data_IF_194162029625
#
_entry.id   IF_194162029625
#
_cell.length_a   1.000
_cell.length_b   1.000
_cell.length_c   1.000
_cell.angle_alpha   90.00
_cell.angle_beta   90.00
_cell.angle_gamma   90.00
#
_symmetry.space_group_name_H-M   'P 1'
#
loop_
_entity.id
_entity.type
_entity.pdbx_description
1 polymer ?
#
# COMPACT_ATOMS: atom_id res chain seq x y z
N UNK A 1 -9.83 -2.72 -18.90
CA UNK A 1 -8.91 -2.74 -18.05
C UNK A 1 -7.55 -2.22 -18.20
N UNK A 2 -7.39 -1.66 -17.01
CA UNK A 2 -5.79 -0.71 -17.23
C UNK A 2 -4.68 -1.65 -17.44
N UNK A 3 -3.70 -1.44 -18.73
CA UNK A 3 -2.62 -2.15 -18.50
C UNK A 3 -1.79 -1.88 -17.74
N UNK A 4 -1.67 -2.09 -16.16
CA UNK A 4 -0.78 -1.25 -15.23
C UNK A 4 0.72 -2.47 -15.77
N UNK A 5 0.35 -3.76 -15.19
CA UNK A 5 1.83 -4.36 -15.25
C UNK A 5 2.47 -4.27 -16.50
N UNK A 6 1.48 -4.51 -17.80
CA UNK A 6 2.61 -3.87 -18.81
C UNK A 6 3.44 -3.08 -18.93
N UNK A 7 2.84 -1.67 -18.64
CA UNK A 7 3.32 -0.67 -18.55
C UNK A 7 4.26 -0.69 -17.20
N UNK A 8 4.04 -1.20 -16.04
CA UNK A 8 5.12 -1.16 -15.27
C UNK A 8 6.62 -1.74 -15.63
N UNK A 9 5.99 -3.03 -16.11
CA UNK A 9 7.61 -4.03 -16.60
C UNK A 9 8.29 -3.42 -17.44
N UNK A 10 7.80 -1.98 -17.79
CA UNK A 10 8.71 -1.33 -18.64
C UNK A 10 9.78 -0.52 -18.17
N UNK A 11 9.37 -0.40 -16.85
CA UNK A 11 9.99 0.68 -15.94
C UNK A 11 10.97 0.29 -15.37
N UNK A 12 11.84 1.40 -14.85
CA UNK A 12 13.24 1.60 -14.39
C UNK A 12 12.49 0.71 -12.69
N UNK A 13 13.66 0.28 -11.71
CA UNK A 13 13.51 0.04 -10.26
C UNK A 13 12.95 1.15 -9.80
N UNK A 14 13.51 2.21 -9.64
CA UNK A 14 13.13 3.36 -8.58
C UNK A 14 11.72 3.99 -9.79
N UNK A 15 11.51 3.81 -10.90
CA UNK A 15 10.29 4.49 -11.12
C UNK A 15 9.13 3.19 -10.41
N UNK A 16 9.40 2.02 -10.42
CA UNK A 16 8.48 1.15 -9.69
C UNK A 16 8.57 1.21 -8.13
N UNK A 17 9.09 1.24 -7.51
CA UNK A 17 9.16 1.81 -6.13
C UNK A 17 8.23 2.73 -6.02
N UNK A 18 8.79 4.32 -6.56
CA UNK A 18 7.89 5.41 -6.47
C UNK A 18 6.80 5.56 -6.63
N UNK A 19 6.14 5.01 -7.73
CA UNK A 19 5.15 4.18 -7.59
C UNK A 19 4.28 3.39 -6.68
N UNK A 20 4.64 2.54 -6.58
CA UNK A 20 4.53 1.90 -5.52
C UNK A 20 4.19 2.34 -4.19
N UNK A 21 5.06 3.07 -3.87
CA UNK A 21 5.34 4.34 -2.51
C UNK A 21 3.90 5.31 -2.89
N UNK A 22 3.37 5.86 -3.86
CA UNK A 22 2.55 6.72 -4.33
C UNK A 22 1.37 6.27 -3.85
N UNK A 23 0.57 4.91 -4.64
CA UNK A 23 -0.21 3.95 -3.98
C UNK A 23 -0.84 4.05 -2.85
N UNK A 24 1.06 3.56 -1.81
CA UNK A 24 0.56 2.98 -0.49
C UNK A 24 0.73 4.31 0.70
N UNK A 25 1.02 5.64 -0.13
CA UNK A 25 0.93 6.87 0.36
C UNK A 25 -0.51 6.94 0.63
N UNK A 26 -1.12 7.20 -0.88
CA UNK A 26 -3.01 8.04 -1.13
C UNK A 26 -3.74 7.04 -0.21
N UNK A 27 -3.37 5.71 -0.06
CA UNK A 27 -4.53 5.03 1.07
C UNK A 27 -3.70 5.47 2.64
N UNK A 28 -2.85 5.97 3.44
CA UNK A 28 -2.16 5.96 4.19
C UNK A 28 -3.01 6.11 5.63
N UNK A 29 -4.08 7.49 5.38
CA UNK A 29 -5.19 7.69 5.76
C UNK A 29 -6.34 6.93 6.89
N UNK A 30 -6.18 5.53 6.09
CA UNK A 30 -6.80 4.49 6.64
C UNK A 30 -6.26 3.80 7.76
N UNK A 31 -4.91 4.06 7.57
CA UNK A 31 -3.90 3.18 9.05
C UNK A 31 -3.99 4.39 9.80
N UNK A 32 -3.50 6.05 9.55
CA UNK A 32 -3.41 6.92 10.64
C UNK A 32 -5.07 7.07 10.99
N UNK A 33 -6.33 7.21 10.75
CA UNK A 33 -7.30 6.95 11.74
C UNK A 33 -7.74 6.27 12.33
N UNK A 34 -7.20 4.62 12.12
CA UNK A 34 -6.91 3.80 13.29
C UNK A 34 -6.24 3.82 14.31
N UNK A 35 -4.79 4.39 14.18
CA UNK A 35 -3.66 4.28 14.71
C UNK A 35 -3.11 5.59 14.74
N UNK A 36 -3.43 6.59 15.55
CA UNK A 36 -2.80 7.85 15.05
C UNK A 36 -1.86 8.00 15.74
N UNK A 37 -1.52 7.24 16.87
CA UNK A 37 -0.11 7.59 17.05
C UNK A 37 1.34 6.90 16.51
N UNK A 38 0.69 5.56 15.76
CA UNK A 38 1.78 4.95 14.95
C UNK A 38 2.71 5.60 13.84
N UNK A 39 3.77 5.74 14.04
CA UNK A 39 4.36 6.52 12.81
C UNK A 39 5.04 5.60 11.86
N UNK A 40 5.30 4.33 12.30
CA UNK A 40 6.01 3.09 11.77
C UNK A 40 5.38 3.17 10.14
N UNK A 41 4.18 3.41 9.17
CA UNK A 41 4.16 3.03 8.18
C UNK A 41 4.80 4.64 7.47
N UNK A 42 4.19 5.70 8.38
CA UNK A 42 4.99 7.12 7.92
C UNK A 42 6.65 6.75 7.38
N UNK A 43 7.27 6.20 8.23
CA UNK A 43 8.97 5.87 8.54
C UNK A 43 9.48 5.19 7.71
N UNK A 44 8.43 4.08 7.47
CA UNK A 44 8.70 3.56 6.49
C UNK A 44 8.51 3.92 4.99
N UNK A 45 7.53 4.86 4.50
CA UNK A 45 7.78 5.78 3.29
C UNK A 45 8.32 6.11 2.72
N UNK A 46 9.17 7.28 4.12
CA UNK A 46 10.27 7.80 3.99
C UNK A 46 11.87 7.20 3.51
N UNK A 47 11.33 6.29 4.55
CA UNK A 47 12.66 5.28 4.52
C UNK A 47 12.87 4.71 2.77
N UNK A 48 11.59 4.34 2.02
CA UNK A 48 11.40 3.98 0.71
C UNK A 48 11.74 4.99 -0.23
N UNK A 49 11.46 5.80 0.10
CA UNK A 49 11.77 7.43 -1.09
C UNK A 49 13.38 7.74 -0.76
N UNK A 50 13.62 7.62 0.69
CA UNK A 50 15.04 7.34 0.53
C UNK A 50 15.54 6.87 0.31
N UNK A 51 15.73 5.54 -0.41
CA UNK A 51 16.20 4.65 -0.99
C UNK A 51 15.64 4.90 -2.31
N UNK A 52 15.32 5.64 -2.97
CA UNK A 52 14.87 6.17 -4.14
C UNK A 52 15.85 6.97 -4.55
N UNK A 53 15.90 7.89 -3.80
CA UNK A 53 17.34 8.83 -3.86
C UNK A 53 18.68 8.67 -3.25
N UNK A 54 18.88 7.20 -3.07
CA UNK A 54 20.04 6.54 -2.88
C UNK A 54 21.01 6.80 -1.51
N UNK A 55 19.94 7.46 -0.43
CA UNK A 55 20.16 8.28 1.18
C UNK A 55 20.43 7.15 2.16
N UNK A 56 19.77 5.59 1.73
CA UNK A 56 19.92 4.48 2.73
C UNK A 56 19.84 2.95 2.01
N UNK A 57 20.20 2.05 2.19
CA UNK A 57 20.28 0.97 1.59
C UNK A 57 19.60 -0.31 1.39
N UNK A 58 19.50 -0.97 0.55
CA UNK A 58 18.32 -1.91 0.43
C UNK A 58 18.12 -2.70 2.07
N UNK A 59 18.89 -2.80 2.37
CA UNK A 59 18.70 -3.68 4.38
C UNK A 59 18.26 -2.68 4.58
N UNK A 60 18.00 -1.64 4.71
CA UNK A 60 17.57 -0.48 5.40
C UNK A 60 16.36 -0.79 5.46
N UNK A 61 15.83 -0.08 3.86
CA UNK A 61 14.44 -0.32 2.97
C UNK A 61 13.92 -1.96 3.72
N UNK A 62 14.59 -3.24 3.13
CA UNK A 62 14.06 -4.08 4.34
C UNK A 62 13.35 -3.98 5.72
N UNK A 63 14.51 -3.02 6.44
CA UNK A 63 13.98 -3.31 7.79
C UNK A 63 12.80 -2.62 7.63
N UNK A 64 12.56 -1.59 7.09
CA UNK A 64 11.04 -0.69 7.15
C UNK A 64 10.11 -1.56 6.41
N UNK A 65 10.34 -2.32 5.43
CA UNK A 65 9.07 -3.00 4.79
C UNK A 65 8.76 -3.93 5.88
N UNK A 66 9.52 -4.79 7.02
CA UNK A 66 9.25 -5.60 8.06
C UNK A 66 8.59 -5.03 9.28
N UNK A 67 8.95 -3.72 9.46
CA UNK A 67 8.37 -2.82 10.23
C UNK A 67 6.92 -2.49 9.99
N UNK A 68 6.62 -2.33 8.67
CA UNK A 68 5.23 -1.81 7.98
C UNK A 68 4.39 -3.17 8.40
N UNK A 69 5.26 -4.55 7.98
CA UNK A 69 4.43 -6.02 8.15
C UNK A 69 3.89 -6.18 9.41
N UNK A 70 4.62 -6.04 10.27
CA UNK A 70 4.72 -6.02 11.81
C UNK A 70 3.39 -5.14 12.52
N UNK A 71 3.58 -3.80 11.60
CA UNK A 71 2.21 -2.67 11.95
C UNK A 71 0.70 -3.56 11.65
N UNK A 72 1.09 -4.20 10.06
CA UNK A 72 -0.22 -4.95 9.61
C UNK A 72 -0.69 -6.17 10.59
N UNK A 73 0.35 -6.86 11.03
CA UNK A 73 -0.39 -7.77 12.26
C UNK A 73 -0.25 -7.44 13.40
N UNK A 74 -0.36 -6.22 13.86
CA UNK A 74 -0.75 -5.80 15.19
C UNK A 74 -2.27 -4.94 14.88
N UNK A 75 -2.23 -4.32 13.38
CA UNK A 75 -4.19 -4.25 12.97
C UNK A 75 -5.06 -5.38 12.98
N UNK A 76 -4.32 -6.47 12.91
CA UNK A 76 -4.85 -7.81 13.07
C UNK A 76 -5.36 -8.46 14.05
N UNK A 77 -4.19 -8.64 15.16
CA UNK A 77 -4.57 -9.42 16.50
C UNK A 77 -5.23 -8.01 17.42
N UNK A 78 -6.14 -7.36 16.79
CA UNK A 78 -7.03 -6.94 17.80
C UNK A 78 -8.02 -7.98 17.78
N UNK A 79 -9.40 -8.52 18.52
CA UNK A 79 -9.97 -9.88 19.04
C UNK A 79 -10.25 -10.39 17.38
N UNK A 80 -10.46 -9.71 16.48
CA UNK A 80 -11.21 -10.08 15.30
C UNK A 80 -10.63 -10.88 14.49
N UNK A 81 -9.23 -11.28 14.46
CA UNK A 81 -8.33 -12.42 13.58
C UNK A 81 -8.77 -13.19 14.45
N UNK A 82 -8.89 -13.85 15.44
CA UNK A 82 -8.80 -15.05 16.07
C UNK A 82 -9.90 -15.70 15.57
N UNK A 83 -11.08 -15.28 15.22
CA UNK A 83 -12.25 -15.94 14.83
C UNK A 83 -12.68 -16.37 13.72
N UNK A 84 -11.50 -15.78 12.95
CA UNK A 84 -11.63 -16.25 11.07
C UNK A 84 -13.06 -15.80 10.79
N UNK A 85 -13.90 -14.66 11.16
CA UNK A 85 -15.37 -14.28 10.54
C UNK A 85 -14.86 -13.42 9.65
N UNK A 86 -15.65 -13.37 8.57
CA UNK A 86 -15.58 -12.36 7.65
C UNK A 86 -16.74 -11.30 8.51
N UNK A 87 -16.28 -9.75 8.01
CA UNK A 87 -17.27 -8.76 8.79
C UNK A 87 -18.19 -8.16 8.16
N UNK A 88 -19.39 -8.55 9.21
CA UNK A 88 -20.76 -8.23 8.91
C UNK A 88 -21.10 -6.42 9.10
N UNK A 89 -20.33 -6.05 10.08
CA UNK A 89 -20.80 -4.90 10.79
C UNK A 89 -19.95 -3.66 10.83
N UNK A 90 -20.57 -2.84 10.56
CA UNK A 90 -19.74 -1.18 10.35
C UNK A 90 -19.01 -0.90 12.07
N UNK A 91 -17.61 -0.80 11.06
CA UNK A 91 -16.24 -0.58 12.06
C UNK A 91 -15.41 -1.55 11.86
N UNK A 92 -15.64 -2.72 11.28
CA UNK A 92 -14.48 -3.73 11.80
C UNK A 92 -13.64 -4.12 9.53
N UNK A 93 -14.89 -2.89 8.96
CA UNK A 93 -13.88 -2.31 7.59
C UNK A 93 -12.50 -1.41 7.83
N UNK A 94 -12.73 -0.59 9.06
CA UNK A 94 -11.90 0.01 9.64
C UNK A 94 -10.52 -0.32 9.35
N UNK A 95 -10.43 -1.42 10.52
CA UNK A 95 -9.33 -2.21 10.90
C UNK A 95 -8.53 -3.18 9.70
N UNK A 96 -9.60 -3.39 9.02
CA UNK A 96 -9.33 -4.45 7.81
C UNK A 96 -8.15 -3.52 6.23
N UNK A 97 -8.95 -2.60 6.44
CA UNK A 97 -8.44 -0.97 5.87
C UNK A 97 -7.58 -0.40 6.49
N UNK A 98 -6.95 -0.38 7.48
CA UNK A 98 -5.72 -0.12 8.28
C UNK A 98 -4.59 -1.34 7.70
N UNK A 99 -4.97 -2.46 7.85
CA UNK A 99 -4.17 -4.05 7.85
C UNK A 99 -3.81 -3.86 6.43
N UNK A 100 -4.66 -3.73 5.65
CA UNK A 100 -4.18 -3.68 4.13
C UNK A 100 -3.65 -2.55 3.71
N UNK A 101 -3.54 -1.25 4.51
CA UNK A 101 -3.08 0.23 4.33
C UNK A 101 -1.33 -0.73 4.93
N UNK A 102 -1.36 -0.49 5.62
CA UNK A 102 0.02 -1.69 6.17
C UNK A 102 0.63 -2.55 5.75
N UNK A 103 0.35 -3.43 4.58
CA UNK A 103 0.43 -4.47 3.73
C UNK A 103 0.93 -3.75 2.65
N UNK A 104 0.32 -3.00 2.33
CA UNK A 104 0.55 -1.84 1.12
C UNK A 104 1.90 -1.47 1.06
N UNK A 105 2.16 -0.62 2.43
CA UNK A 105 3.52 0.37 3.16
C UNK A 105 4.45 -1.08 2.42
N UNK A 106 4.33 -1.94 3.29
CA UNK A 106 5.13 -3.25 3.40
C UNK A 106 5.87 -3.54 2.14
N UNK A 107 4.81 -3.90 1.01
CA UNK A 107 4.53 -4.01 -0.35
C UNK A 107 5.91 -3.20 -1.09
N UNK A 108 5.45 -1.96 -0.69
CA UNK A 108 5.75 -0.83 -1.66
C UNK A 108 7.60 -0.53 -1.54
N UNK A 109 8.05 -0.63 0.10
CA UNK A 109 9.35 -0.71 0.47
C UNK A 109 9.77 -1.89 0.06
N UNK A 110 9.36 -2.64 0.16
CA UNK A 110 10.14 -4.22 -0.27
C UNK A 110 10.46 -4.33 -1.61
N UNK A 111 9.88 -3.07 -2.72
CA UNK A 111 9.71 -3.48 -4.24
C UNK A 111 11.22 -2.60 -4.35
N UNK A 112 11.98 -2.44 -3.20
CA UNK A 112 13.36 -1.89 -3.26
C UNK A 112 14.82 -2.99 -3.38
N UNK A 113 13.90 -3.99 -2.64
CA UNK A 113 14.79 -5.42 -3.47
C UNK A 113 14.52 -6.01 -4.21
N UNK A 114 13.34 -5.84 -4.07
CA UNK A 114 12.34 -6.95 -5.57
C UNK A 114 11.46 -6.03 -6.21
N UNK A 115 11.57 -5.67 -7.33
CA UNK A 115 10.85 -4.82 -7.89
C UNK A 115 9.33 -5.71 -8.45
N UNK A 116 8.93 -7.15 -7.94
CA UNK A 116 7.81 -7.96 -7.86
C UNK A 116 6.84 -7.53 -6.93
N UNK A 117 7.37 -7.23 -5.78
CA UNK A 117 6.76 -6.22 -4.86
C UNK A 117 5.76 -4.91 -5.62
N UNK A 118 6.02 -4.76 -6.05
CA UNK A 118 5.69 -2.85 -6.49
C UNK A 118 4.15 -3.03 -7.01
N UNK A 119 3.59 -4.58 -7.75
CA UNK A 119 2.38 -4.56 -8.22
C UNK A 119 1.49 -5.58 -7.24
N UNK A 120 2.24 -5.34 -6.19
CA UNK A 120 1.02 -6.17 -4.86
C UNK A 120 0.76 -5.23 -4.08
N UNK A 121 1.93 -4.09 -3.83
CA UNK A 121 1.34 -2.55 -2.78
C UNK A 121 0.42 -1.90 -3.15
N UNK A 122 0.06 -1.40 -5.01
CA UNK A 122 -1.16 -1.26 -5.72
C UNK A 122 -2.40 -2.39 -5.28
N UNK A 123 -2.42 -3.69 -5.60
CA UNK A 123 -3.30 -4.49 -4.72
C UNK A 123 -3.83 -4.10 -3.44
N UNK A 124 -2.87 -4.47 -2.69
CA UNK A 124 -3.30 -4.14 -0.81
C UNK A 124 -3.78 -2.64 -1.26
N UNK A 125 -3.31 -1.40 -1.95
CA UNK A 125 -3.99 -0.38 -1.87
C UNK A 125 -5.70 -0.55 -2.10
N UNK A 126 -5.99 -1.09 -3.26
CA UNK A 126 -6.90 -1.64 -3.87
C UNK A 126 -7.94 -2.17 -2.63
N UNK A 127 -7.43 -2.98 -1.84
CA UNK A 127 -8.15 -3.58 -1.00
C UNK A 127 -8.24 -2.74 0.30
N UNK A 128 -7.49 -1.96 0.63
CA UNK A 128 -7.75 -1.26 1.76
C UNK A 128 -8.87 -0.16 1.43
N UNK A 129 -8.91 0.08 0.00
CA UNK A 129 -10.35 1.31 -0.25
C UNK A 129 -11.16 0.37 -0.31
N UNK A 130 -11.14 -1.40 -0.95
CA UNK A 130 -12.34 -1.91 -0.61
C UNK A 130 -12.99 -2.09 0.49
N UNK A 131 -12.52 -2.33 1.82
CA UNK A 131 -12.95 -2.19 3.28
C UNK A 131 -13.89 -0.79 3.02
N UNK A 132 -13.57 -0.12 3.15
CA UNK A 132 -14.52 1.21 3.16
C UNK A 132 -15.39 1.04 2.12
N UNK A 133 -16.09 0.72 1.32
CA UNK A 133 -17.15 0.86 -0.13
C UNK A 133 -18.36 0.20 0.77
N UNK A 134 -19.19 0.80 0.73
CA UNK A 134 -20.49 -0.02 0.66
C UNK A 134 -20.90 -0.82 -0.42
N UNK A 135 -21.78 -2.11 -0.35
CA UNK A 135 -22.04 -2.50 -1.58
C UNK A 135 -22.51 -1.69 -2.65
N UNK A 136 -23.26 -0.70 -2.70
CA UNK A 136 -23.88 0.29 -3.72
C UNK A 136 -22.19 1.26 -4.16
N UNK A 137 -21.52 0.91 -3.37
CA UNK A 137 -20.13 1.85 -3.66
C UNK A 137 -18.66 1.26 -4.43
N UNK A 138 -18.56 -0.17 -4.26
CA UNK A 138 -17.75 -0.83 -4.18
C UNK A 138 -17.19 -0.67 -5.72
N UNK A 139 -17.96 -1.14 -6.65
CA UNK A 139 -17.64 -1.22 -8.12
C UNK A 139 -17.14 0.49 -8.47
N UNK A 140 -18.06 1.63 -7.65
CA UNK A 140 -17.03 3.00 -8.30
C UNK A 140 -15.79 3.40 -7.33
N UNK A 141 -15.93 2.84 -6.13
CA UNK A 141 -14.52 3.27 -5.70
C UNK A 141 -13.12 2.54 -6.26
N UNK A 142 -13.22 1.47 -6.12
CA UNK A 142 -12.61 0.26 -7.23
C UNK A 142 -12.40 0.98 -8.14
N UNK A 143 -12.87 1.10 -9.27
CA UNK A 143 -12.42 1.85 -10.59
C UNK A 143 -11.61 3.46 -10.26
N UNK A 144 -12.66 3.98 -9.54
CA UNK A 144 -11.36 5.11 -9.34
C UNK A 144 -10.03 5.15 -8.01
N UNK A 145 -9.86 4.51 -7.63
CA UNK A 145 -8.61 4.02 -6.98
C UNK A 145 -8.22 3.38 -8.48
N UNK A 146 -8.22 2.45 -9.28
CA UNK A 146 -7.41 1.89 -10.25
C UNK A 146 -6.93 2.42 -11.20
N UNK A 147 -8.41 3.78 -11.44
CA UNK A 147 -7.80 4.64 -12.70
C UNK A 147 -6.49 5.57 -11.57
N UNK A 148 -6.48 5.79 -10.55
CA UNK A 148 -5.74 6.84 -10.35
C UNK A 148 -4.26 5.86 -10.52
N UNK A 149 -4.09 4.71 -9.38
CA UNK A 149 -3.00 4.36 -10.17
C UNK A 149 -2.53 4.21 -11.49
N UNK A 150 -3.07 3.59 -12.37
CA UNK A 150 -2.80 3.78 -14.22
C UNK A 150 -2.57 5.27 -14.10
N UNK A 151 -3.43 6.47 -14.55
CA UNK A 151 -2.78 7.78 -14.24
C UNK A 151 -1.06 7.86 -13.75
N UNK A 152 -1.51 7.56 -12.37
CA UNK A 152 0.21 7.49 -11.73
C UNK A 152 1.27 7.52 -12.34
N UNK A 153 1.18 6.27 -12.95
CA UNK A 153 2.15 5.41 -13.64
C UNK A 153 2.03 6.05 -14.67
N UNK A 154 1.77 6.35 -15.42
CA UNK A 154 1.59 7.28 -16.95
C UNK A 154 2.44 8.56 -16.39
N UNK A 155 1.98 9.09 -15.55
CA UNK A 155 2.14 10.80 -15.68
C UNK A 155 4.24 10.13 -15.03
N UNK A 156 4.27 8.87 -14.22
CA UNK A 156 5.57 8.79 -13.71
C UNK A 156 6.71 8.30 -15.24
N UNK A 157 5.91 7.38 -15.82
CA UNK A 157 6.60 6.94 -17.28
C UNK A 157 7.34 7.98 -18.08
N UNK A 158 6.57 9.13 -18.05
CA UNK A 158 6.82 10.14 -19.32
C UNK A 158 7.76 11.15 -18.70
N UNK A 159 8.15 11.42 -16.99
CA UNK A 159 9.15 12.05 -16.77
C UNK A 159 10.41 11.87 -16.86
N UNK A 160 10.84 10.95 -17.59
CA UNK A 160 12.37 10.46 -17.90
C UNK A 160 13.36 11.18 -18.51
#
# INVERSE_FOLDING_TARGET
MYPIEQILNEQDQKTKVTWALDCAEHILSYYESSFPDDKRLRDSIETGRAWVRDEVTVTDARKAAVAAHNAARDAVDTEFARTGFTPLTEGEGAEAAACAAARSVGQAVAAAHAAGHAPHAATYALKAVSFTATPDEYDQIISKEREWQYQRLLELSQKK
#
